data_IF_556079614502
#
_entry.id   IF_556079614502
#
_cell.length_a   1.000
_cell.length_b   1.000
_cell.length_c   1.000
_cell.angle_alpha   90.00
_cell.angle_beta   90.00
_cell.angle_gamma   90.00
#
_symmetry.space_group_name_H-M   'P 1'
#
loop_
_entity.id
_entity.type
_entity.pdbx_description
1 polymer ?
#
# COMPACT_ATOMS: atom_id res chain seq x y z
N UNK A 1 6.00 0.42 -12.93
CA UNK A 1 5.78 0.66 -10.79
C UNK A 1 5.36 2.30 -10.70
N UNK A 2 4.77 2.66 -9.70
CA UNK A 2 4.76 4.07 -9.67
C UNK A 2 4.08 4.33 -8.38
N UNK A 3 4.72 5.49 -7.65
CA UNK A 3 4.26 5.85 -6.61
C UNK A 3 2.62 6.60 -6.43
N UNK A 4 2.34 6.24 -4.91
CA UNK A 4 0.92 6.58 -4.94
C UNK A 4 0.90 7.21 -3.62
N UNK A 5 0.05 7.72 -2.88
CA UNK A 5 -0.45 8.81 -1.77
C UNK A 5 -1.13 7.42 -0.91
N UNK A 6 -0.50 7.13 0.23
CA UNK A 6 -1.46 6.19 1.53
C UNK A 6 -2.78 6.98 1.88
N UNK A 7 -4.15 5.88 1.52
CA UNK A 7 -5.06 6.65 2.70
C UNK A 7 -5.12 6.23 4.07
N UNK A 8 -4.88 4.75 3.94
CA UNK A 8 -4.78 3.90 5.27
C UNK A 8 -3.81 2.82 5.22
N UNK A 9 -3.81 1.95 6.44
CA UNK A 9 -3.17 0.57 6.34
C UNK A 9 -4.26 -0.26 6.76
N UNK A 10 -4.21 -1.38 6.51
CA UNK A 10 -5.70 -2.49 6.39
C UNK A 10 -4.80 -3.63 7.10
N UNK A 11 -5.36 -4.46 7.64
CA UNK A 11 -5.21 -5.50 8.40
C UNK A 11 -5.92 -6.61 7.89
N UNK A 12 -5.19 -7.69 7.93
CA UNK A 12 -5.82 -9.06 7.27
C UNK A 12 -6.97 -9.81 8.37
N UNK A 13 -7.19 -10.26 7.73
CA UNK A 13 -7.98 -11.66 8.80
C UNK A 13 -7.82 -12.88 9.08
N UNK A 14 -8.27 -13.31 10.09
CA UNK A 14 -7.84 -14.92 10.34
C UNK A 14 -6.84 -15.11 10.72
N UNK A 15 -5.70 -15.56 9.86
CA UNK A 15 -4.18 -15.90 9.92
C UNK A 15 -3.23 -14.35 9.67
N UNK A 16 -4.00 -13.63 9.06
CA UNK A 16 -3.10 -12.22 9.25
C UNK A 16 -4.09 -11.20 9.75
N UNK A 17 -4.63 -11.65 10.91
CA UNK A 17 -4.79 -10.79 12.01
C UNK A 17 -3.80 -10.24 13.14
N UNK A 18 -3.58 -8.77 12.74
CA UNK A 18 -2.55 -8.30 13.65
C UNK A 18 -1.34 -7.87 12.43
N UNK A 19 -1.04 -8.07 11.21
CA UNK A 19 -0.71 -7.83 10.38
C UNK A 19 -0.88 -6.81 9.24
N UNK A 20 -0.15 -6.00 8.59
CA UNK A 20 -0.74 -5.59 8.03
C UNK A 20 -1.06 -6.19 6.41
N UNK A 21 -1.94 -6.38 5.93
CA UNK A 21 -2.36 -6.90 4.48
C UNK A 21 -2.56 -6.07 3.25
N UNK A 22 -3.05 -5.23 3.28
CA UNK A 22 -3.41 -4.29 2.07
C UNK A 22 -3.24 -2.77 2.49
N UNK A 23 -2.56 -2.08 1.30
CA UNK A 23 -3.13 -0.35 1.49
C UNK A 23 -3.75 -0.04 0.82
N UNK A 24 -4.68 1.11 1.25
CA UNK A 24 -5.77 1.89 0.69
C UNK A 24 -5.07 2.96 0.20
N UNK A 25 -5.11 2.73 -1.58
CA UNK A 25 -4.36 4.01 -2.25
C UNK A 25 -4.94 5.11 -3.00
N UNK A 26 -4.37 6.33 -3.34
CA UNK A 26 -5.14 7.00 -3.72
C UNK A 26 -4.87 7.49 -5.02
N UNK A 27 -6.30 7.82 -6.35
CA UNK A 27 -5.62 8.25 -7.38
C UNK A 27 -5.34 9.17 -7.51
N UNK A 28 -4.32 10.33 -8.89
CA UNK A 28 -4.96 11.25 -9.20
C UNK A 28 -6.08 11.90 -9.10
N UNK A 29 -7.19 11.22 -9.39
CA UNK A 29 -8.32 11.75 -9.70
C UNK A 29 -9.28 11.80 -7.69
N UNK A 30 -8.67 11.31 -7.36
CA UNK A 30 -9.27 11.10 -5.62
C UNK A 30 -9.75 9.98 -5.71
N UNK A 31 -9.89 8.97 -6.52
CA UNK A 31 -10.41 7.55 -6.14
C UNK A 31 -9.78 6.88 -5.77
N UNK A 32 -10.23 5.87 -4.94
CA UNK A 32 -9.31 4.88 -4.05
C UNK A 32 -9.21 3.57 -4.85
N UNK A 33 -8.27 2.89 -4.75
CA UNK A 33 -8.23 1.04 -4.84
C UNK A 33 -7.24 1.02 -3.68
N UNK A 34 -7.28 -0.52 -3.52
CA UNK A 34 -6.45 -1.54 -2.89
C UNK A 34 -5.41 -2.00 -3.25
N UNK A 35 -3.75 -2.40 -2.70
CA UNK A 35 -2.40 -3.12 -3.35
C UNK A 35 -2.80 -4.11 -1.94
N UNK A 36 -2.12 -5.60 -2.52
CA UNK A 36 -1.42 -5.91 -1.76
C UNK A 36 0.22 -5.78 -1.48
N UNK A 37 0.46 -5.79 -0.06
CA UNK A 37 1.78 -5.61 0.26
C UNK A 37 2.68 -6.98 0.52
N UNK A 38 3.94 -6.58 0.14
CA UNK A 38 5.04 -7.66 -0.05
C UNK A 38 5.76 -7.42 1.34
N UNK A 39 6.43 -8.50 2.22
CA UNK A 39 7.39 -8.44 3.11
C UNK A 39 7.12 -9.61 4.05
N UNK A 40 8.20 -9.75 4.91
CA UNK A 40 8.28 -10.98 6.09
C UNK A 40 7.23 -10.53 6.88
N UNK A 41 6.40 -11.83 7.79
CA UNK A 41 5.47 -11.40 9.20
C UNK A 41 5.94 -10.26 9.98
N UNK A 42 7.15 -10.44 10.35
CA UNK A 42 7.83 -8.88 11.42
C UNK A 42 7.58 -7.52 10.57
N UNK A 43 7.97 -7.85 9.55
CA UNK A 43 7.56 -6.04 9.05
C UNK A 43 6.41 -5.87 8.58
N UNK A 44 5.28 -6.68 8.14
CA UNK A 44 4.13 -6.44 7.90
C UNK A 44 3.29 -6.04 9.46
N UNK A 45 3.84 -7.03 10.27
CA UNK A 45 3.53 -6.42 12.54
C UNK A 45 3.78 -4.88 12.35
N UNK A 46 5.29 -4.78 12.03
CA UNK A 46 5.66 -3.44 12.25
C UNK A 46 4.89 -2.41 11.71
N UNK A 47 4.82 -2.69 10.42
CA UNK A 47 3.64 -1.95 9.48
C UNK A 47 2.46 -1.31 10.39
N UNK A 48 1.63 -2.12 10.28
CA UNK A 48 0.51 -2.40 11.34
C UNK A 48 1.05 -1.52 12.76
N UNK A 49 1.45 -1.61 13.00
CA UNK A 49 1.97 -1.02 14.65
C UNK A 49 2.55 0.38 15.22
N UNK A 50 2.91 0.57 13.72
CA UNK A 50 3.67 2.13 13.68
C UNK A 50 2.78 3.20 14.34
N UNK A 51 3.45 4.02 14.98
CA UNK A 51 2.56 4.94 15.33
C UNK A 51 2.06 6.03 14.48
N UNK A 52 3.26 6.17 13.11
CA UNK A 52 3.61 7.01 12.41
C UNK A 52 3.55 6.33 11.16
N UNK A 53 2.08 6.32 10.21
CA UNK A 53 2.45 5.39 9.11
C UNK A 53 2.51 5.84 8.30
N UNK A 54 2.76 4.68 7.17
CA UNK A 54 3.71 5.65 6.10
C UNK A 54 2.44 6.22 5.42
N UNK A 55 2.96 7.14 4.41
CA UNK A 55 2.62 8.56 3.59
C UNK A 55 2.63 8.09 2.20
N UNK A 56 3.57 7.43 1.74
CA UNK A 56 3.47 7.19 0.77
C UNK A 56 4.34 5.46 -0.29
N UNK A 57 3.66 5.42 -1.28
CA UNK A 57 4.40 3.84 -1.36
C UNK A 57 4.38 3.77 -2.64
N UNK A 58 5.60 2.68 -3.14
CA UNK A 58 6.02 2.23 -4.68
C UNK A 58 5.25 1.44 -4.91
N UNK A 59 4.29 1.09 -5.96
CA UNK A 59 3.44 0.04 -5.92
C UNK A 59 3.91 -0.19 -7.62
N UNK A 60 4.45 -2.06 -7.48
CA UNK A 60 4.33 -2.78 -9.18
C UNK A 60 2.94 -3.37 -9.10
N UNK A 61 2.49 -2.86 -10.98
CA UNK A 61 1.26 -3.19 -10.95
C UNK A 61 1.66 -3.85 -12.44
N UNK A 62 0.93 -4.49 -13.26
CA UNK A 62 1.03 -5.16 -14.05
C UNK A 62 0.05 -4.43 -15.60
N UNK A 63 -0.85 -3.78 -15.02
CA UNK A 63 -1.13 -2.99 -16.56
C UNK A 63 -1.89 -2.12 -15.79
N UNK A 64 -2.76 -0.98 -16.04
CA UNK A 64 -3.83 -0.37 -15.79
C UNK A 64 -5.01 -0.71 -16.95
N UNK A 65 -6.41 -0.76 -15.80
CA UNK A 65 -7.44 -0.96 -16.13
C UNK A 65 -7.95 0.16 -17.30
N UNK A 66 -9.18 0.22 -18.35
CA UNK A 66 -9.65 1.08 -18.65
C UNK A 66 -9.73 1.85 -17.94
N UNK A 67 -10.03 1.94 -16.20
CA UNK A 67 -10.88 3.38 -15.74
C UNK A 67 -9.38 3.88 -15.45
N UNK A 68 -8.45 3.17 -15.75
CA UNK A 68 -7.08 4.25 -15.13
C UNK A 68 -6.37 3.53 -13.63
N UNK A 69 -7.34 2.01 -12.78
CA UNK A 69 -7.10 1.59 -11.93
C UNK A 69 -5.76 0.67 -12.34
N UNK A 70 -4.74 0.41 -10.98
CA UNK A 70 -3.57 -0.50 -11.23
C UNK A 70 -4.15 -1.81 -11.40
N UNK A 71 -3.85 -2.94 -12.29
CA UNK A 71 -4.32 -4.27 -11.73
C UNK A 71 -2.85 -4.92 -11.03
N UNK A 72 -3.60 -6.16 -10.36
CA UNK A 72 -2.40 -7.02 -9.50
C UNK A 72 -1.75 -6.15 -9.04
N UNK A 73 -1.68 -5.15 -8.46
CA UNK A 73 -0.90 -4.44 -7.85
C UNK A 73 -0.31 -4.87 -6.70
N UNK A 74 0.66 -4.77 -6.14
CA UNK A 74 1.73 -4.63 -4.96
C UNK A 74 2.82 -3.69 -4.57
N UNK A 75 2.45 -3.36 -3.49
CA UNK A 75 3.24 -2.61 -2.82
C UNK A 75 4.68 -3.02 -2.18
N UNK A 76 5.71 -2.67 -2.84
CA UNK A 76 7.07 -3.15 -3.00
C UNK A 76 8.23 -2.14 -1.59
N UNK A 77 7.56 -0.93 -1.78
CA UNK A 77 8.38 -0.06 -0.73
C UNK A 77 7.24 1.31 -0.06
N UNK A 78 7.63 1.38 0.53
CA UNK A 78 7.07 2.45 1.31
C UNK A 78 7.62 3.29 2.64
N UNK A 79 7.14 4.40 2.33
CA UNK A 79 8.27 5.40 3.80
C UNK A 79 7.02 6.69 4.23
N UNK A 80 7.64 7.46 4.64
CA UNK A 80 7.10 8.71 5.59
C UNK A 80 7.38 9.94 5.24
N UNK A 81 6.54 11.10 5.14
CA UNK A 81 7.05 12.07 4.84
C UNK A 81 7.46 12.31 3.75
N UNK A 82 8.02 13.46 3.04
CA UNK A 82 7.96 14.07 1.70
C UNK A 82 9.05 13.20 0.72
N UNK A 83 8.73 12.82 -0.43
CA UNK A 83 9.13 11.85 -1.71
C UNK A 83 10.44 12.61 -2.01
N UNK A 84 11.36 11.96 -2.12
CA UNK A 84 12.88 12.43 -2.53
C UNK A 84 12.87 11.99 -3.70
N UNK A 85 12.30 12.91 -5.09
CA UNK A 85 12.29 12.67 -6.41
C UNK A 85 13.41 12.69 -7.20
#
# INVERSE_FOLDING_TARGET
TDEFDVVSVLEGSGNWAGYAKHFELKLEDDRTFRSGVRGNQALLKDLLEQEVKPTWVTCRYFELSPDGVPRFPVVIDWGNGVRND
#
